data_IF_977357715424
#
_entry.id   IF_977357715424
#
_cell.length_a   1.000
_cell.length_b   1.000
_cell.length_c   1.000
_cell.angle_alpha   90.00
_cell.angle_beta   90.00
_cell.angle_gamma   90.00
#
_symmetry.space_group_name_H-M   'P 1'
#
loop_
_entity.id
_entity.type
_entity.pdbx_description
1 polymer ?
#
# COMPACT_ATOMS: atom_id res chain seq x y z
N UNK A 1 18.88 -15.25 1.66
CA UNK A 1 18.45 -13.85 2.80
C UNK A 1 17.73 -12.59 1.70
N UNK A 2 16.50 -12.70 2.06
CA UNK A 2 15.60 -11.51 3.08
C UNK A 2 15.54 -10.66 2.55
N UNK A 3 14.34 -10.04 2.05
CA UNK A 3 14.54 -8.76 1.55
C UNK A 3 14.74 -7.50 2.75
N UNK A 4 16.04 -7.22 3.06
CA UNK A 4 16.33 -5.70 3.58
C UNK A 4 15.93 -4.63 3.66
N UNK A 5 14.94 -4.47 4.55
CA UNK A 5 14.17 -2.98 5.04
C UNK A 5 13.61 -2.52 3.77
N UNK A 6 12.35 -2.63 3.43
CA UNK A 6 10.95 -2.00 2.33
C UNK A 6 10.87 -0.57 3.52
N UNK A 7 11.61 0.18 3.30
CA UNK A 7 10.98 1.63 3.85
C UNK A 7 9.91 2.12 3.01
N UNK A 8 8.69 2.01 3.83
CA UNK A 8 7.42 2.61 3.69
C UNK A 8 7.12 3.52 2.83
N UNK A 9 8.33 4.34 2.67
CA UNK A 9 8.41 6.10 2.49
C UNK A 9 7.97 6.03 0.47
N UNK A 10 7.00 5.71 0.49
CA UNK A 10 6.68 6.24 -1.43
C UNK A 10 5.34 6.74 -0.77
N UNK A 11 5.02 7.86 0.05
CA UNK A 11 3.74 8.57 0.21
C UNK A 11 4.31 9.47 -1.15
N UNK A 12 3.37 10.09 -1.56
CA UNK A 12 3.44 10.76 -3.09
C UNK A 12 3.14 12.86 -2.45
N UNK A 13 4.21 13.17 -2.41
CA UNK A 13 4.76 14.44 -1.83
C UNK A 13 4.08 14.88 -3.29
N UNK A 14 2.29 15.23 -2.62
CA UNK A 14 1.91 16.24 -3.78
C UNK A 14 1.58 17.88 -3.05
N UNK A 15 2.87 18.85 -3.36
CA UNK A 15 2.80 19.79 -1.91
C UNK A 15 1.83 20.43 -2.46
N UNK A 16 1.01 20.61 -3.89
CA UNK A 16 0.11 21.81 -3.92
C UNK A 16 -1.35 21.75 -3.03
N UNK A 17 -1.44 20.55 -2.19
CA UNK A 17 -2.77 20.53 -1.92
C UNK A 17 -2.62 20.43 -0.57
N UNK A 18 -3.17 21.90 0.37
CA UNK A 18 -3.25 22.10 1.17
C UNK A 18 -4.17 21.74 1.99
N UNK A 19 -4.66 20.32 1.92
CA UNK A 19 -5.88 20.42 2.82
C UNK A 19 -6.36 18.79 1.98
N UNK A 20 -5.74 17.50 2.74
CA UNK A 20 -5.97 16.64 1.74
C UNK A 20 -6.14 15.02 3.07
N UNK A 21 -6.56 14.01 2.97
CA UNK A 21 -6.49 12.75 3.55
C UNK A 21 -5.54 11.91 2.89
N UNK A 22 -4.41 11.39 2.98
CA UNK A 22 -3.91 10.81 1.62
C UNK A 22 -4.10 9.12 2.84
N UNK A 23 -3.87 8.24 2.22
CA UNK A 23 -3.94 6.62 2.25
C UNK A 23 -3.05 5.49 1.40
N UNK A 24 -2.60 4.75 2.01
CA UNK A 24 -2.17 3.84 1.06
C UNK A 24 -2.48 2.21 1.13
N UNK A 25 -2.36 1.18 1.11
CA UNK A 25 -2.74 0.10 1.57
C UNK A 25 -1.27 -0.80 0.81
N UNK A 26 -1.08 -1.65 1.94
CA UNK A 26 0.51 -2.00 2.56
C UNK A 26 0.44 -3.66 2.50
N UNK A 27 0.31 -4.56 1.92
CA UNK A 27 0.39 -5.87 2.22
C UNK A 27 1.77 -6.48 2.57
N UNK A 28 1.84 -7.27 3.24
CA UNK A 28 2.75 -8.47 3.71
C UNK A 28 2.68 -9.81 2.75
N UNK A 29 3.48 -10.18 1.31
CA UNK A 29 3.11 -11.07 0.70
C UNK A 29 4.08 -12.19 0.65
N UNK A 30 3.46 -13.38 0.94
CA UNK A 30 4.34 -14.71 0.51
C UNK A 30 4.52 -15.02 -0.61
N UNK A 31 5.32 -15.24 -1.05
CA UNK A 31 6.06 -15.61 -2.35
C UNK A 31 6.45 -17.35 -2.83
N UNK A 32 5.60 -17.84 -3.29
CA UNK A 32 5.69 -19.41 -3.92
C UNK A 32 6.52 -19.14 -5.60
N UNK A 33 7.46 -19.44 -5.93
CA UNK A 33 7.54 -19.24 -7.13
C UNK A 33 7.22 -18.04 -7.83
N UNK A 34 6.37 -17.92 -8.51
CA UNK A 34 5.58 -16.97 -9.22
C UNK A 34 4.29 -16.33 -8.85
N UNK A 35 3.51 -17.42 -7.52
CA UNK A 35 2.65 -16.88 -7.33
C UNK A 35 2.90 -15.96 -6.02
N UNK A 36 1.86 -15.03 -5.98
CA UNK A 36 2.01 -13.89 -4.74
C UNK A 36 0.36 -14.54 -3.79
N UNK A 37 0.44 -14.37 -2.38
CA UNK A 37 -0.14 -14.79 -1.43
C UNK A 37 -0.40 -13.87 -0.65
N UNK A 38 -1.41 -12.69 -0.39
CA UNK A 38 -1.44 -12.07 0.87
C UNK A 38 -1.56 -12.61 2.40
N UNK A 39 -0.53 -12.12 2.93
CA UNK A 39 -0.68 -12.89 4.21
C UNK A 39 -1.26 -11.82 5.82
N UNK A 40 -1.55 -11.13 5.34
CA UNK A 40 -1.96 -9.63 6.08
C UNK A 40 -1.87 -8.04 5.29
N UNK A 41 -3.22 -7.41 5.42
CA UNK A 41 -2.69 -5.86 4.94
C UNK A 41 -3.06 -5.01 5.95
N UNK A 42 -2.19 -3.76 5.49
CA UNK A 42 -3.21 -3.15 6.70
C UNK A 42 -2.89 -1.33 5.47
N UNK A 43 -3.82 -0.52 6.31
CA UNK A 43 -3.89 0.98 5.24
C UNK A 43 -3.41 1.76 6.53
N UNK A 44 -2.40 2.44 5.93
CA UNK A 44 -1.51 4.28 6.38
C UNK A 44 -1.81 5.16 6.08
N UNK A 45 -1.50 6.31 6.60
CA UNK A 45 -1.39 7.21 6.17
C UNK A 45 -1.40 8.66 6.65
N UNK A 46 -1.70 9.51 6.01
CA UNK A 46 -1.51 11.18 6.96
C UNK A 46 -2.62 11.72 6.46
N UNK A 47 -3.31 12.82 7.38
CA UNK A 47 -3.94 14.29 6.89
C UNK A 47 -2.95 15.43 7.28
N UNK A 48 -3.50 15.89 6.15
CA UNK A 48 -2.32 17.55 6.16
C UNK A 48 -3.61 18.94 6.05
N UNK A 49 -3.15 19.73 7.30
CA UNK A 49 -4.37 20.90 7.29
C UNK A 49 -3.42 22.13 6.98
N UNK A 50 -4.43 22.91 6.36
CA UNK A 50 -4.09 24.61 5.79
C UNK A 50 -3.20 25.06 6.76
N UNK A 51 -2.59 25.09 7.58
CA UNK A 51 -1.87 25.32 8.60
C UNK A 51 -0.55 24.36 8.28
N UNK A 52 -0.19 23.74 7.67
CA UNK A 52 1.17 22.96 7.39
C UNK A 52 1.55 21.72 8.87
N UNK A 53 0.15 21.44 9.17
CA UNK A 53 0.36 20.77 10.19
C UNK A 53 0.18 18.96 9.64
N UNK A 54 0.39 18.07 10.22
CA UNK A 54 0.71 17.04 9.61
C UNK A 54 0.27 15.50 10.45
N UNK A 55 -1.01 15.21 10.24
CA UNK A 55 -1.41 14.27 11.35
C UNK A 55 -1.58 12.67 11.20
N UNK A 56 -0.69 12.53 11.55
CA UNK A 56 -0.46 10.32 11.37
C UNK A 56 -2.08 9.71 11.67
N UNK A 57 -2.83 9.29 10.41
CA UNK A 57 -3.52 8.60 10.52
C UNK A 57 -3.55 7.09 11.38
N UNK A 58 -4.16 6.61 12.26
CA UNK A 58 -4.48 5.29 12.96
C UNK A 58 -3.98 4.14 11.69
N UNK A 59 -3.40 3.20 11.87
CA UNK A 59 -3.03 1.86 11.15
C UNK A 59 -4.26 1.59 11.50
N UNK A 60 -5.17 0.42 10.21
CA UNK A 60 -6.02 -0.28 9.93
C UNK A 60 -5.68 -1.28 9.30
N UNK A 61 -6.56 -2.63 9.35
CA UNK A 61 -6.66 -3.42 8.39
C UNK A 61 -7.23 -2.92 7.43
N UNK A 62 -6.29 -3.78 6.22
CA UNK A 62 -7.05 -3.12 4.90
C UNK A 62 -8.32 -4.10 4.26
N UNK A 63 -9.09 -2.63 3.76
CA UNK A 63 -10.39 -3.20 3.51
C UNK A 63 -10.35 -4.34 2.55
N UNK A 64 -11.40 -5.05 2.68
CA UNK A 64 -11.95 -6.82 1.87
C UNK A 64 -11.33 -6.24 -0.03
N UNK A 65 -11.64 -4.93 0.12
CA UNK A 65 -11.60 -5.14 -1.62
C UNK A 65 -9.64 -4.38 -2.00
N UNK A 66 -9.30 -3.99 -0.87
CA UNK A 66 -7.98 -3.31 -1.17
C UNK A 66 -6.87 -4.56 -2.14
N UNK A 67 -6.85 -5.88 -1.51
CA UNK A 67 -6.63 -6.79 -2.48
C UNK A 67 -6.68 -7.25 -3.72
N UNK A 68 -7.86 -7.64 -4.20
CA UNK A 68 -8.57 -7.32 -5.78
C UNK A 68 -7.94 -5.58 -6.24
N UNK A 69 -7.92 -4.61 -5.85
CA UNK A 69 -7.43 -3.95 -6.59
C UNK A 69 -5.74 -4.08 -6.79
N UNK A 70 -4.93 -4.30 -6.06
CA UNK A 70 -3.97 -4.53 -5.77
C UNK A 70 -3.38 -5.58 -6.85
N UNK A 71 -4.66 -6.94 -7.05
CA UNK A 71 -3.87 -7.81 -8.03
C UNK A 71 -3.85 -7.54 -9.17
N UNK A 72 -5.27 -6.85 -9.54
CA UNK A 72 -5.26 -6.05 -11.36
C UNK A 72 -4.17 -5.31 -11.71
N UNK A 73 -3.55 -4.82 -11.02
CA UNK A 73 -2.58 -3.91 -11.23
C UNK A 73 -1.54 -4.57 -11.07
N UNK A 74 -1.14 -5.71 -10.26
CA UNK A 74 0.19 -6.76 -10.45
C UNK A 74 0.53 -7.58 -11.91
N UNK A 75 -0.72 -8.18 -12.02
CA UNK A 75 -1.09 -9.10 -13.10
C UNK A 75 -0.73 -8.23 -14.73
N UNK A 76 -1.41 -7.23 -14.76
CA UNK A 76 -1.13 -6.07 -16.00
C UNK A 76 0.62 -6.01 -15.85
N UNK A 77 0.76 -5.49 -15.04
CA UNK A 77 2.31 -4.78 -14.58
C UNK A 77 3.28 -5.91 -14.90
N UNK A 78 3.28 -7.07 -14.49
CA UNK A 78 4.21 -7.98 -14.53
C UNK A 78 3.84 -9.30 -14.76
N UNK A 79 4.30 -9.69 -16.02
CA UNK A 79 3.38 -10.61 -17.08
C UNK A 79 4.46 -12.05 -16.36
N UNK A 80 3.61 -13.27 -16.72
CA UNK A 80 3.80 -14.35 -16.26
C UNK A 80 4.04 -14.68 -14.38
N UNK A 81 3.08 -13.31 -13.37
CA UNK A 81 3.07 -13.33 -12.27
C UNK A 81 1.18 -13.64 -12.16
N UNK A 82 0.76 -14.35 -10.88
CA UNK A 82 -0.35 -14.48 -10.50
C UNK A 82 -0.47 -14.31 -9.00
N UNK A 83 -1.56 -13.12 -8.79
CA UNK A 83 -1.66 -13.25 -7.50
C UNK A 83 -3.09 -14.18 -7.07
N UNK A 84 -3.06 -14.77 -6.19
CA UNK A 84 -4.05 -15.35 -5.15
C UNK A 84 -5.07 -14.88 -4.90
N UNK A 85 -5.94 -15.44 -4.67
CA UNK A 85 -6.86 -15.12 -3.82
C UNK A 85 -7.21 -15.65 -2.20
#
# INVERSE_FOLDING_TARGET
MQGYHPTFADAPANPDHLDLDWLADAFLIDVVGRELTPVVGFSWGYRRFLDDRTELLPLEPAGADAWPRLKGRLERDYDGWTAVS
#
